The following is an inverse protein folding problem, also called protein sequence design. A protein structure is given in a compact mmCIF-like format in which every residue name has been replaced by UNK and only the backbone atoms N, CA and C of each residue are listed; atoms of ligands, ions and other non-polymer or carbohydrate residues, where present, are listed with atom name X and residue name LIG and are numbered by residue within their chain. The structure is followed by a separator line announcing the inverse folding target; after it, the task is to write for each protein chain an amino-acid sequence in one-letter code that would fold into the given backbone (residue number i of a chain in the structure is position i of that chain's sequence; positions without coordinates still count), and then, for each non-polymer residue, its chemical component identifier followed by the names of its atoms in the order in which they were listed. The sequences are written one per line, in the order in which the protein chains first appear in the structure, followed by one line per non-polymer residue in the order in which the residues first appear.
data_IF_528403041133
#
_entry.id   IF_528403041133
#
_cell.length_a   1.000
_cell.length_b   1.000
_cell.length_c   1.000
_cell.angle_alpha   90.00
_cell.angle_beta   90.00
_cell.angle_gamma   90.00
#
_symmetry.space_group_name_H-M   'P 1'
#
loop_
_entity.id
_entity.type
_entity.pdbx_description
1 polymer ?
#
# COMPACT_ATOMS: atom_id res chain seq x y z
N UNK A 1 -10.11 21.27 -18.11
CA UNK A 1 -11.11 21.61 -18.83
C UNK A 1 -12.13 20.67 -19.04
N UNK A 2 -13.11 21.33 -19.02
CA UNK A 2 -14.78 20.62 -17.84
C UNK A 2 -15.12 19.27 -18.60
N UNK A 3 -14.23 18.31 -18.09
CA UNK A 3 -14.60 16.49 -18.43
C UNK A 3 -15.83 16.06 -17.68
N UNK A 4 -16.77 16.22 -18.77
CA UNK A 4 -17.89 15.94 -17.87
C UNK A 4 -17.92 13.60 -18.18
N UNK A 5 -18.33 13.64 -16.23
CA UNK A 5 -18.69 12.49 -16.39
C UNK A 5 -20.07 11.72 -17.50
N UNK A 6 -19.43 10.35 -18.10
CA UNK A 6 -20.89 10.12 -18.80
C UNK A 6 -21.17 9.18 -18.31
N UNK A 7 -22.71 8.09 -18.13
CA UNK A 7 -23.24 6.76 -17.96
C UNK A 7 -22.18 6.04 -18.79
N UNK A 8 -21.35 6.17 -20.08
CA UNK A 8 -20.28 5.45 -20.71
C UNK A 8 -19.36 5.31 -19.68
N UNK A 9 -19.10 5.63 -19.00
CA UNK A 9 -17.75 6.08 -18.32
C UNK A 9 -17.37 5.41 -16.89
N UNK A 10 -16.11 4.96 -16.74
CA UNK A 10 -16.15 3.88 -15.44
C UNK A 10 -14.80 4.52 -14.47
N UNK A 11 -15.10 4.84 -13.29
CA UNK A 11 -14.99 5.87 -12.99
C UNK A 11 -13.72 5.26 -11.44
N UNK A 12 -13.11 5.23 -10.50
CA UNK A 12 -12.86 4.83 -9.65
C UNK A 12 -12.74 5.54 -8.70
N UNK A 13 -12.63 7.18 -8.93
CA UNK A 13 -12.83 8.41 -7.67
C UNK A 13 -13.65 9.52 -8.10
N UNK A 14 -14.20 10.22 -7.19
CA UNK A 14 -14.98 11.18 -7.58
C UNK A 14 -14.86 12.49 -6.98
N UNK A 15 -15.00 13.57 -7.49
CA UNK A 15 -14.39 15.19 -6.83
C UNK A 15 -15.82 15.71 -6.71
N UNK A 16 -16.26 15.69 -5.58
CA UNK A 16 -18.38 16.37 -5.78
C UNK A 16 -17.73 17.67 -4.95
N UNK A 17 -19.07 18.43 -5.40
CA UNK A 17 -19.29 19.54 -4.16
C UNK A 17 -20.44 19.26 -3.30
N UNK A 18 -20.55 19.77 -2.22
CA UNK A 18 -21.30 20.09 -1.26
C UNK A 18 -22.65 19.00 -1.61
N UNK A 19 -22.95 19.58 -2.76
CA UNK A 19 -24.48 19.02 -3.20
C UNK A 19 -24.33 18.11 -3.76
N UNK A 20 -23.62 17.10 -3.55
CA UNK A 20 -23.04 15.86 -4.69
C UNK A 20 -22.65 15.71 -5.81
N UNK A 21 -22.89 17.30 -6.11
CA UNK A 21 -22.45 16.75 -8.14
C UNK A 21 -20.75 16.62 -8.24
N UNK A 22 -20.92 16.02 -9.45
CA UNK A 22 -19.64 15.51 -9.63
C UNK A 22 -18.50 16.71 -10.71
N UNK A 23 -17.63 17.27 -9.77
CA UNK A 23 -16.99 18.27 -10.34
C UNK A 23 -15.84 17.48 -11.33
N UNK A 24 -15.18 16.23 -10.90
CA UNK A 24 -14.04 15.49 -11.55
C UNK A 24 -14.75 14.64 -11.25
N UNK A 25 -13.41 13.56 -12.25
CA UNK A 25 -13.31 12.24 -12.21
C UNK A 25 -12.13 11.18 -12.01
N UNK A 26 -11.93 10.40 -11.49
CA UNK A 26 -10.80 9.46 -12.07
C UNK A 26 -10.73 8.20 -12.89
N UNK A 27 -9.88 8.07 -13.89
CA UNK A 27 -10.21 6.50 -14.39
C UNK A 27 -10.37 5.43 -14.08
N UNK A 28 -10.73 4.32 -13.71
CA UNK A 28 -10.56 2.99 -13.12
C UNK A 28 -9.11 2.82 -13.57
N UNK A 29 -9.04 2.61 -14.95
CA UNK A 29 -7.94 1.97 -15.72
C UNK A 29 -6.49 3.33 -14.88
N UNK A 30 -6.58 4.31 -14.81
CA UNK A 30 -5.58 5.33 -14.02
C UNK A 30 -5.53 4.46 -12.85
N UNK A 31 -6.38 4.72 -11.81
CA UNK A 31 -6.19 4.03 -10.25
C UNK A 31 -5.54 3.04 -10.27
N UNK A 32 -6.09 2.02 -11.23
CA UNK A 32 -5.46 0.42 -10.97
C UNK A 32 -4.27 0.76 -11.32
N UNK A 33 -3.73 1.47 -12.37
CA UNK A 33 -2.22 1.69 -12.83
C UNK A 33 -1.52 2.57 -11.31
N UNK A 34 -1.58 2.95 -10.81
CA UNK A 34 -1.06 3.56 -10.00
C UNK A 34 -0.75 2.73 -8.88
N UNK A 35 -1.87 2.09 -8.12
CA UNK A 35 -1.47 1.35 -6.75
C UNK A 35 -0.82 0.51 -7.68
N UNK A 36 -1.23 -0.46 -8.93
CA UNK A 36 0.05 -1.41 -9.80
C UNK A 36 1.30 -0.93 -9.38
N UNK A 37 1.59 0.32 -9.89
CA UNK A 37 3.47 0.89 -10.14
C UNK A 37 3.53 1.02 -8.69
N UNK A 38 3.03 1.36 -7.96
CA UNK A 38 3.33 1.73 -6.53
C UNK A 38 3.25 0.47 -5.51
N UNK A 39 2.80 -0.71 -5.67
CA UNK A 39 2.89 -1.78 -5.54
C UNK A 39 4.48 -2.57 -6.21
N UNK A 40 4.64 -2.40 -7.12
CA UNK A 40 5.41 -2.75 -7.80
C UNK A 40 7.20 -1.87 -7.14
N UNK A 41 7.06 -0.69 -7.04
CA UNK A 41 7.97 0.49 -6.41
C UNK A 41 8.02 -0.21 -4.79
N UNK A 42 7.17 -0.51 -4.03
CA UNK A 42 7.03 -0.95 -2.89
C UNK A 42 7.85 -2.37 -2.59
N UNK A 43 7.49 -2.97 -3.88
CA UNK A 43 8.46 -4.68 -3.62
C UNK A 43 9.79 -4.73 -3.96
N UNK A 44 10.08 -3.48 -5.24
CA UNK A 44 11.23 -3.73 -5.31
C UNK A 44 12.30 -2.70 -5.02
N UNK A 45 12.01 -1.56 -4.42
CA UNK A 45 12.78 -0.46 -4.15
C UNK A 45 13.34 -0.25 -2.12
N UNK A 46 12.17 -1.27 -1.80
CA UNK A 46 11.42 -1.34 -0.10
C UNK A 46 11.89 -2.66 0.15
N UNK A 47 12.33 -3.11 1.41
CA UNK A 47 12.67 -4.10 2.23
C UNK A 47 11.72 -4.94 2.02
N UNK A 48 9.86 -4.02 1.66
CA UNK A 48 8.88 -5.35 1.69
C UNK A 48 8.80 -6.73 0.62
N UNK A 49 9.99 -6.47 0.04
CA UNK A 49 9.83 -7.91 -0.85
C UNK A 49 10.65 -8.99 -0.79
N UNK A 50 12.10 -8.75 0.24
CA UNK A 50 12.64 -9.42 1.11
C UNK A 50 12.10 -10.20 2.38
N UNK A 51 10.96 -9.17 2.76
CA UNK A 51 10.01 -9.53 3.99
C UNK A 51 9.10 -10.70 3.51
N UNK A 52 8.60 -10.23 2.24
CA UNK A 52 7.44 -11.44 1.69
C UNK A 52 7.73 -12.43 1.26
N UNK A 53 9.11 -12.75 0.64
CA UNK A 53 10.04 -13.62 0.57
C UNK A 53 10.53 -14.85 2.01
N UNK A 54 11.10 -13.96 2.74
CA UNK A 54 11.41 -14.42 4.30
C UNK A 54 10.11 -15.13 4.46
N UNK A 55 8.53 -14.36 4.72
CA UNK A 55 7.49 -15.26 5.34
C UNK A 55 7.20 -16.48 4.82
N UNK A 56 7.69 -16.70 3.85
CA UNK A 56 6.99 -18.15 3.04
C UNK A 56 8.31 -19.50 2.96
N UNK A 57 9.64 -18.75 3.69
CA UNK A 57 11.08 -19.35 3.61
C UNK A 57 11.51 -19.01 2.31
N UNK A 58 11.90 -18.08 1.81
CA UNK A 58 12.20 -17.90 0.45
C UNK A 58 13.44 -16.92 0.75
N UNK A 59 14.50 -16.56 -0.18
CA UNK A 59 15.74 -15.98 -0.30
C UNK A 59 15.06 -14.27 -0.69
N UNK A 60 14.28 -14.37 -1.77
CA UNK A 60 13.79 -13.48 -2.50
C UNK A 60 12.63 -13.56 -3.53
N UNK A 61 12.33 -12.32 -4.08
CA UNK A 61 10.79 -12.33 -4.57
C UNK A 61 11.56 -12.71 -6.00
N UNK A 62 11.44 -13.77 -7.30
CA UNK A 62 11.96 -13.32 -8.24
C UNK A 62 10.79 -12.54 -9.41
N UNK A 63 11.51 -11.68 -10.36
CA UNK A 63 10.45 -10.71 -11.32
C UNK A 63 9.29 -10.98 -11.51
N UNK A 64 9.10 -11.95 -11.87
CA UNK A 64 7.65 -13.03 -12.06
C UNK A 64 6.64 -12.79 -10.73
N UNK A 65 7.49 -13.02 -9.76
CA UNK A 65 6.24 -13.22 -8.24
C UNK A 65 6.15 -11.49 -8.00
N UNK A 66 7.03 -10.29 -8.34
CA UNK A 66 6.77 -9.09 -8.10
C UNK A 66 5.51 -8.57 -9.26
N UNK A 67 5.85 -8.84 -10.45
CA UNK A 67 4.63 -8.62 -11.52
C UNK A 67 3.38 -9.26 -10.97
N UNK A 68 3.75 -10.69 -10.73
CA UNK A 68 2.32 -11.42 -10.36
C UNK A 68 1.71 -10.67 -9.01
N UNK A 69 1.95 -10.47 -8.07
CA UNK A 69 1.45 -9.53 -7.38
C UNK A 69 1.05 -8.24 -7.72
N UNK A 70 1.75 -7.24 -8.20
CA UNK A 70 1.46 -6.01 -8.85
C UNK A 70 0.47 -6.27 -9.88
N UNK A 71 -0.01 -7.31 -10.89
CA UNK A 71 -0.78 -7.99 -12.28
C UNK A 71 -2.26 -8.24 -10.88
N UNK A 72 -2.16 -8.39 -9.68
CA UNK A 72 -3.23 -8.55 -8.52
C UNK A 72 -3.69 -7.22 -8.09
N UNK A 73 -2.50 -6.54 -7.76
CA UNK A 73 -2.85 -4.99 -7.46
C UNK A 73 -3.45 -4.18 -8.37
N UNK A 74 -3.48 -3.93 -9.62
CA UNK A 74 -4.03 -3.77 -10.74
C UNK A 74 -5.52 -4.10 -11.42
N UNK A 75 -5.93 -5.14 -9.96
CA UNK A 75 -7.15 -5.85 -10.39
C UNK A 75 -7.99 -5.66 -9.26
N UNK A 76 -7.57 -5.00 -7.64
CA UNK A 76 -7.90 -4.99 -6.60
C UNK A 76 -9.24 -4.13 -6.67
N UNK A 77 -9.30 -3.13 -7.29
CA UNK A 77 -10.56 -2.64 -7.63
C UNK A 77 -11.63 -3.08 -8.94
N UNK A 78 -11.01 -3.82 -9.55
CA UNK A 78 -11.82 -4.26 -10.61
C UNK A 78 -13.34 -4.45 -10.50
N UNK A 79 -14.11 -4.46 -9.09
CA UNK A 79 -15.15 -4.99 -8.65
C UNK A 79 -15.55 -3.33 -9.27
N UNK A 80 -14.98 -2.11 -9.17
CA UNK A 80 -15.73 -0.90 -9.36
C UNK A 80 -16.63 -1.38 -10.97
N UNK A 81 -15.97 -2.02 -12.37
CA UNK A 81 -16.65 -1.75 -13.33
C UNK A 81 -18.48 -2.60 -13.58
N UNK A 82 -18.79 -2.69 -12.21
CA UNK A 82 -20.46 -3.43 -11.77
C UNK A 82 -20.98 -2.25 -12.02
N UNK A 83 -22.54 -2.26 -12.48
CA UNK A 83 -23.12 -1.19 -12.93
C UNK A 83 -23.46 -0.38 -11.55
N UNK A 84 -23.60 -1.02 -10.39
CA UNK A 84 -24.27 -0.72 -8.93
C UNK A 84 -22.98 0.25 -8.47
N UNK A 85 -21.98 -0.11 -8.72
CA UNK A 85 -20.34 1.00 -8.11
C UNK A 85 -20.66 2.36 -8.96
N UNK A 86 -20.99 2.14 -10.60
CA UNK A 86 -21.22 3.15 -11.81
C UNK A 86 -21.91 4.06 -11.66
N UNK A 87 -23.47 3.54 -10.89
CA UNK A 87 -24.91 4.08 -11.06
C UNK A 87 -24.89 5.50 -9.82
N UNK A 88 -23.39 4.88 -8.72
CA UNK A 88 -23.38 5.79 -7.37
C UNK A 88 -23.73 7.30 -8.20
N UNK A 89 -22.77 7.54 -8.62
CA UNK A 89 -22.34 9.05 -9.72
C UNK A 89 -23.80 9.40 -10.04
N UNK A 90 -24.84 9.15 -9.90
CA UNK A 90 -26.39 9.12 -11.18
C UNK A 90 -27.41 9.28 -10.26
N UNK A 91 -27.78 10.38 -9.92
CA UNK A 91 -28.67 10.45 -9.01
C UNK A 91 -30.34 9.45 -9.83
N UNK A 92 -30.94 8.60 -9.14
CA UNK A 92 -32.21 7.73 -9.61
C UNK A 92 -31.28 6.25 -10.31
N UNK A 93 -30.23 6.46 -10.56
CA UNK A 93 -29.67 5.70 -11.17
C UNK A 93 -29.61 3.63 -10.34
N UNK A 94 -30.27 3.05 -11.10
CA UNK A 94 -30.16 1.76 -10.64
C UNK A 94 -29.88 0.60 -11.38
N UNK A 95 -29.29 -0.62 -11.29
CA UNK A 95 -28.88 -0.86 -9.22
C UNK A 95 -28.27 0.00 -9.01
N UNK A 96 -27.95 0.28 -7.49
CA UNK A 96 -26.61 0.79 -6.35
C UNK A 96 -26.43 -0.45 -5.93
N UNK A 97 -25.11 -0.68 -5.80
CA UNK A 97 -24.48 -1.43 -4.95
C UNK A 97 -23.03 -0.86 -4.72
N UNK A 98 -21.86 -1.40 -3.77
CA UNK A 98 -20.44 -1.95 -3.83
C UNK A 98 -19.79 -2.27 -4.42
N UNK A 99 -18.55 -2.09 -4.78
CA UNK A 99 -17.63 -3.02 -5.85
C UNK A 99 -16.44 -4.54 -4.86
N UNK A 100 -16.65 -4.19 -3.61
CA UNK A 100 -16.31 -5.61 -2.63
C UNK A 100 -16.92 -6.32 -2.55
N UNK A 101 -17.91 -6.25 -2.42
CA UNK A 101 -19.34 -7.18 -1.59
C UNK A 101 -19.87 -8.18 -3.00
N UNK A 102 -19.87 -7.41 -4.30
CA UNK A 102 -19.75 -8.25 -5.66
C UNK A 102 -18.92 -9.02 -5.72
N UNK A 103 -17.48 -8.81 -5.82
CA UNK A 103 -16.39 -10.09 -5.80
C UNK A 103 -16.12 -10.94 -5.09
N UNK A 104 -16.58 -10.74 -3.53
CA UNK A 104 -16.91 -11.39 -3.20
C UNK A 104 -17.78 -12.40 -2.93
N UNK A 105 -19.02 -12.07 -3.48
CA UNK A 105 -20.08 -12.94 -4.09
C UNK A 105 -19.41 -13.46 -5.32
N UNK A 106 -18.54 -13.10 -6.14
CA UNK A 106 -18.37 -14.30 -6.89
C UNK A 106 -17.41 -15.42 -6.85
N UNK A 107 -16.37 -15.05 -5.46
CA UNK A 107 -15.61 -16.11 -4.99
C UNK A 107 -16.21 -17.42 -4.11
N UNK A 108 -17.37 -16.97 -3.62
CA UNK A 108 -18.12 -18.14 -2.94
C UNK A 108 -19.49 -18.66 -4.05
N UNK A 109 -20.21 -17.71 -5.02
CA UNK A 109 -21.13 -18.01 -5.79
C UNK A 109 -21.12 -19.34 -6.42
N UNK A 110 -22.57 -19.79 -6.75
CA UNK A 110 -23.00 -20.73 -7.85
C UNK A 110 -23.28 -20.61 -8.92
N UNK A 111 -21.93 -21.54 -10.08
CA UNK A 111 -21.85 -21.49 -11.22
C UNK A 111 -23.01 -20.85 -12.13
N UNK A 112 -23.06 -19.35 -12.26
CA UNK A 112 -23.63 -18.53 -13.53
C UNK A 112 -22.84 -18.88 -15.25
N UNK A 113 -23.57 -18.65 -16.24
CA UNK A 113 -22.93 -18.27 -17.56
C UNK A 113 -22.29 -16.50 -17.41
N UNK A 114 -22.58 -15.69 -16.58
CA UNK A 114 -22.33 -14.73 -16.17
C UNK A 114 -21.36 -14.71 -15.44
N UNK A 115 -20.57 -15.69 -14.17
CA UNK A 115 -19.88 -15.71 -13.50
C UNK A 115 -18.81 -16.43 -14.00
N UNK A 116 -19.01 -17.33 -15.05
CA UNK A 116 -18.42 -18.10 -15.82
C UNK A 116 -17.59 -17.17 -16.62
N UNK A 117 -18.33 -16.17 -17.20
CA UNK A 117 -17.48 -15.26 -18.67
C UNK A 117 -16.37 -14.12 -17.31
N UNK A 118 -16.53 -13.48 -16.54
CA UNK A 118 -16.25 -13.00 -14.99
C UNK A 118 -15.40 -13.19 -15.20
N UNK A 119 -15.37 -14.95 -14.27
CA UNK A 119 -13.92 -15.42 -14.32
C UNK A 119 -13.09 -15.95 -15.98
N UNK A 120 -13.37 -15.98 -16.62
CA UNK A 120 -12.49 -16.23 -17.79
C UNK A 120 -12.13 -14.74 -17.98
N UNK A 121 -12.78 -13.65 -18.32
CA UNK A 121 -12.33 -12.01 -18.11
C UNK A 121 -11.01 -11.63 -17.46
N UNK A 122 -11.21 -12.22 -16.30
CA UNK A 122 -10.14 -11.86 -15.13
C UNK A 122 -8.91 -12.57 -15.31
N UNK A 123 -9.08 -13.99 -15.80
CA UNK A 123 -8.08 -14.93 -16.59
C UNK A 123 -7.48 -15.65 -15.62
N UNK A 124 -9.06 -15.87 -14.67
CA UNK A 124 -8.64 -16.83 -13.31
C UNK A 124 -8.14 -17.86 -13.56
N UNK A 125 -8.44 -18.94 -14.49
CA UNK A 125 -7.72 -19.97 -15.17
C UNK A 125 -6.45 -20.45 -15.25
N UNK A 126 -5.98 -19.08 -16.27
CA UNK A 126 -5.03 -18.76 -16.72
C UNK A 126 -4.00 -18.59 -15.73
N UNK A 127 -3.87 -17.85 -14.65
CA UNK A 127 -3.21 -17.66 -13.23
C UNK A 127 -3.08 -19.13 -12.92
N UNK A 128 -3.93 -19.78 -12.82
CA UNK A 128 -3.82 -21.02 -11.92
C UNK A 128 -3.24 -21.74 -12.80
N UNK A 129 -3.55 -22.18 -14.01
CA UNK A 129 -2.81 -22.84 -14.75
C UNK A 129 -1.43 -22.59 -14.94
N UNK A 130 -1.31 -21.43 -14.85
CA UNK A 130 0.04 -20.65 -14.97
C UNK A 130 0.91 -20.96 -14.02
N UNK A 131 0.18 -21.66 -13.43
CA UNK A 131 1.60 -22.18 -11.61
C UNK A 131 1.56 -20.90 -11.04
N UNK A 132 0.96 -19.86 -10.56
CA UNK A 132 0.53 -18.47 -9.85
C UNK A 132 0.63 -19.09 -8.85
N UNK A 133 0.20 -20.47 -8.04
CA UNK A 133 -0.92 -20.73 -7.01
C UNK A 133 -0.69 -21.89 -7.00
N UNK A 134 -0.15 -22.60 -5.72
CA UNK A 134 -0.18 -24.13 -5.59
C UNK A 134 -1.55 -25.21 -5.70
N UNK A 135 -2.38 -23.77 -5.03
CA UNK A 135 -3.64 -24.46 -5.17
C UNK A 135 -4.77 -23.58 -5.20
N UNK A 136 -6.29 -24.34 -5.74
CA UNK A 136 -7.24 -23.68 -5.83
C UNK A 136 -7.44 -22.32 -4.28
N UNK A 137 -7.31 -23.18 -3.23
CA UNK A 137 -7.52 -22.03 -1.88
C UNK A 137 -6.49 -21.19 -2.14
N UNK A 138 -5.28 -21.03 -2.38
CA UNK A 138 -4.42 -20.18 -2.40
C UNK A 138 -4.73 -19.02 -3.27
N UNK A 139 -5.29 -19.64 -4.47
CA UNK A 139 -5.33 -18.32 -5.53
C UNK A 139 -6.96 -17.63 -4.78
N UNK A 140 -7.78 -18.12 -4.19
CA UNK A 140 -8.63 -17.59 -3.59
C UNK A 140 -8.55 -16.95 -2.80
N UNK A 141 -7.33 -17.34 -1.46
CA UNK A 141 -7.07 -16.34 -0.76
C UNK A 141 -5.71 -15.21 -0.81
N UNK A 142 -5.73 -15.16 -1.89
CA UNK A 142 -4.70 -13.77 -2.80
C UNK A 142 -6.26 -12.99 -3.45
N UNK A 143 -6.72 -13.44 -4.13
CA UNK A 143 -8.12 -12.76 -4.54
C UNK A 143 -8.42 -11.67 -3.42
N UNK A 144 -9.21 -12.79 -2.54
CA UNK A 144 -9.85 -12.52 -0.89
C UNK A 144 -8.79 -10.93 -0.42
N UNK A 145 -7.68 -11.10 -0.48
CA UNK A 145 -6.42 -10.02 -0.21
C UNK A 145 -6.84 -9.15 -0.96
N UNK A 146 -6.84 -9.15 -1.81
CA UNK A 146 -6.79 -8.37 -2.94
C UNK A 146 -7.74 -7.62 -2.88
N UNK A 147 -9.38 -8.38 -2.83
CA UNK A 147 -10.65 -7.28 -2.95
C UNK A 147 -11.02 -6.85 -1.60
N UNK A 148 -10.34 -7.47 -0.42
CA UNK A 148 -10.58 -7.01 0.75
C UNK A 148 -9.53 -6.28 1.15
N UNK A 149 -8.92 -5.24 0.47
CA UNK A 149 -8.10 -4.08 0.71
C UNK A 149 -8.39 -3.04 1.98
N UNK A 150 -9.85 -3.06 1.96
CA UNK A 150 -10.66 -2.14 2.53
C UNK A 150 -10.08 -1.95 4.48
N UNK A 151 -8.88 -3.47 4.51
CA UNK A 151 -8.85 -3.35 6.10
C UNK A 151 -9.67 -4.75 7.01
N UNK A 152 -11.34 -5.03 6.34
CA UNK A 152 -11.82 -5.84 6.84
C UNK A 152 -12.13 -6.90 5.88
N UNK A 153 -12.18 -8.21 5.95
CA UNK A 153 -12.73 -9.07 5.46
C UNK A 153 -14.44 -8.96 5.42
N UNK A 154 -14.76 -8.77 3.93
CA UNK A 154 -16.26 -8.04 3.72
C UNK A 154 -16.71 -9.56 3.63
N UNK A 155 -17.73 -9.50 4.20
CA UNK A 155 -18.62 -10.82 4.01
C UNK A 155 -20.32 -10.00 3.15
N UNK A 156 -20.01 -11.34 2.06
CA UNK A 156 -20.96 -11.41 1.02
C UNK A 156 -22.56 -11.11 1.37
N UNK A 157 -22.94 -10.24 1.14
CA UNK A 157 -24.47 -9.57 1.50
C UNK A 157 -25.40 -10.48 0.51
N UNK A 158 -24.81 -11.62 -0.27
CA UNK A 158 -25.57 -12.51 -0.82
C UNK A 158 -24.83 -13.73 -1.26
N UNK A 159 -25.19 -15.18 -0.61
CA UNK A 159 -24.79 -16.52 -1.22
C UNK A 159 -24.80 -16.08 -2.51
N UNK A 160 -25.23 -15.49 -3.37
CA UNK A 160 -25.44 -15.85 -4.99
C UNK A 160 -24.77 -14.51 -5.58
N UNK A 161 -24.42 -15.26 -6.86
CA UNK A 161 -23.88 -13.67 -7.59
C UNK A 161 -24.50 -13.28 -8.49
N UNK A 162 -24.73 -11.84 -8.38
CA UNK A 162 -25.52 -11.05 -9.19
C UNK A 162 -25.55 -10.44 -10.37
N UNK A 163 -25.58 -11.44 -11.56
CA UNK A 163 -25.76 -11.66 -12.67
C UNK A 163 -26.26 -9.69 -13.60
N UNK A 164 -26.82 -9.41 -12.78
CA UNK A 164 -27.50 -7.82 -13.39
C UNK A 164 -26.33 -6.77 -13.12
N UNK A 165 -25.27 -7.00 -12.38
CA UNK A 165 -24.63 -6.15 -12.30
C UNK A 165 -23.10 -6.29 -13.32
N UNK A 166 -23.28 -7.15 -14.03
CA UNK A 166 -22.31 -7.70 -14.89
C UNK A 166 -22.46 -7.77 -16.29
N UNK A 167 -23.88 -7.49 -16.36
CA UNK A 167 -24.68 -7.93 -17.90
C UNK A 167 -24.32 -6.66 -18.82
N UNK A 168 -24.54 -6.88 -20.31
CA UNK A 168 -24.37 -5.35 -20.90
C UNK A 168 -25.31 -5.09 -21.20
N UNK A 169 -25.55 -3.40 -20.45
CA UNK A 169 -26.42 -2.07 -20.51
C UNK A 169 -26.58 -1.79 -21.17
N UNK A 170 -27.65 -0.61 -21.63
CA UNK A 170 -28.01 0.54 -22.48
C UNK A 170 -26.84 1.51 -22.85
N UNK A 171 -25.97 1.73 -22.07
CA UNK A 171 -24.89 2.72 -21.40
C UNK A 171 -23.42 2.64 -21.81
N UNK A 172 -23.34 1.03 -20.73
CA UNK A 172 -22.34 0.82 -20.20
C UNK A 172 -22.28 -0.60 -20.21
N UNK A 173 -20.85 -1.51 -20.83
CA UNK A 173 -20.77 -2.74 -20.75
C UNK A 173 -19.67 -3.10 -20.03
N UNK A 174 -19.71 -3.69 -18.52
CA UNK A 174 -18.90 -3.80 -17.26
C UNK A 174 -18.06 -5.23 -17.44
N UNK A 175 -17.97 -5.95 -18.29
CA UNK A 175 -17.76 -7.00 -19.04
C UNK A 175 -16.46 -6.42 -20.05
N UNK A 176 -16.79 -5.89 -21.06
CA UNK A 176 -16.20 -5.20 -21.69
C UNK A 176 -14.75 -4.05 -21.48
N UNK A 177 -15.17 -3.42 -20.25
CA UNK A 177 -14.50 -2.95 -19.59
C UNK A 177 -13.16 -3.52 -18.06
N UNK A 178 -13.98 -4.73 -17.79
CA UNK A 178 -12.76 -5.30 -17.27
C UNK A 178 -11.98 -6.09 -18.35
N UNK A 179 -12.49 -6.72 -19.61
CA UNK A 179 -11.44 -7.32 -20.54
C UNK A 179 -10.57 -6.43 -21.21
N UNK A 180 -10.74 -4.97 -21.26
CA UNK A 180 -10.41 -4.04 -21.40
C UNK A 180 -8.91 -3.65 -20.06
N UNK A 181 -8.96 -3.86 -18.82
CA UNK A 181 -8.82 -3.34 -17.89
C UNK A 181 -7.47 -4.85 -17.77
N UNK A 182 -7.97 -5.91 -17.88
CA UNK A 182 -6.97 -7.34 -17.89
C UNK A 182 -6.13 -6.78 -19.16
N UNK A 183 -6.60 -6.89 -20.05
CA UNK A 183 -6.06 -7.12 -21.23
C UNK A 183 -4.48 -5.71 -20.85
N UNK A 184 -4.54 -4.79 -20.42
CA UNK A 184 -3.89 -3.89 -19.89
C UNK A 184 -2.77 -4.32 -18.96
N UNK A 185 -3.08 -4.56 -17.78
CA UNK A 185 -2.36 -5.51 -17.05
C UNK A 185 -1.39 -6.71 -17.04
N UNK A 186 -2.19 -7.63 -18.18
CA UNK A 186 -1.54 -8.84 -18.55
C UNK A 186 -0.65 -8.41 -19.87
N UNK A 187 -0.39 -7.44 -20.87
CA UNK A 187 -0.22 -7.35 -22.22
C UNK A 187 0.97 -5.94 -22.41
N UNK A 188 0.35 -5.15 -21.36
CA UNK A 188 1.32 -3.97 -21.18
C UNK A 188 1.99 -3.49 -19.88
N UNK A 189 1.11 -4.03 -18.54
CA UNK A 189 1.93 -3.68 -17.74
C UNK A 189 3.21 -4.23 -17.00
N UNK A 190 2.33 -6.07 -17.15
CA UNK A 190 2.95 -7.04 -16.00
C UNK A 190 3.11 -8.47 -17.11
N UNK A 191 3.33 -8.07 -18.81
CA UNK A 191 3.36 -9.70 -18.84
C UNK A 191 3.92 -10.82 -18.42
N UNK A 192 5.39 -10.01 -17.65
CA UNK A 192 6.44 -11.15 -16.96
C UNK A 192 5.43 -12.30 -16.13
N UNK A 193 4.00 -11.28 -15.70
CA UNK A 193 3.59 -12.11 -14.15
C UNK A 193 3.00 -13.42 -15.29
N UNK A 194 2.37 -13.49 -16.43
CA UNK A 194 2.14 -15.00 -16.86
C UNK A 194 3.29 -15.80 -17.24
N UNK A 195 4.44 -15.49 -17.62
CA UNK A 195 5.65 -16.37 -17.38
C UNK A 195 5.80 -17.55 -16.66
N UNK A 196 5.75 -18.95 -17.14
CA UNK A 196 5.77 -19.75 -16.16
C UNK A 196 6.99 -20.40 -15.59
N UNK A 197 7.98 -19.79 -15.82
CA UNK A 197 9.52 -19.46 -14.87
C UNK A 197 9.67 -18.89 -13.99
N UNK A 198 8.37 -19.43 -12.85
CA UNK A 198 8.62 -19.28 -11.07
C UNK A 198 7.38 -20.35 -10.49
N UNK A 199 8.03 -20.56 -9.49
CA UNK A 199 7.26 -21.84 -8.64
C UNK A 199 6.10 -20.62 -8.36
N UNK A 200 5.29 -21.78 -8.12
CA UNK A 200 3.96 -21.26 -7.60
C UNK A 200 3.78 -20.46 -6.30
N UNK A 201 3.25 -19.62 -5.43
CA UNK A 201 3.05 -18.81 -4.30
C UNK A 201 2.26 -20.12 -3.12
N UNK A 202 2.75 -20.71 -2.00
CA UNK A 202 2.02 -21.51 -1.34
C UNK A 202 0.97 -20.94 -0.45
N UNK A 203 0.60 -21.68 -0.03
CA UNK A 203 -1.23 -21.61 0.66
C UNK A 203 -0.43 -21.16 2.36
N UNK A 204 0.43 -20.08 2.16
CA UNK A 204 0.35 -19.58 3.49
C UNK A 204 -0.16 -18.24 3.88
N UNK A 205 -0.95 -18.03 5.38
CA UNK A 205 -1.70 -17.40 5.37
C UNK A 205 -0.89 -15.80 5.74
N UNK A 206 0.23 -16.23 6.28
CA UNK A 206 1.24 -14.67 6.95
C UNK A 206 1.38 -13.75 5.25
N UNK A 207 1.54 -14.67 4.43
CA UNK A 207 2.06 -13.92 2.84
C UNK A 207 0.82 -13.34 2.27
N UNK A 208 -0.30 -13.82 2.57
CA UNK A 208 -1.43 -12.95 2.09
C UNK A 208 -1.68 -12.19 3.00
N UNK A 209 -1.33 -12.13 4.67
CA UNK A 209 -2.09 -10.76 5.15
C UNK A 209 -0.87 -9.86 4.68
N UNK A 210 0.51 -10.15 4.64
CA UNK A 210 1.13 -8.99 4.10
C UNK A 210 0.87 -8.49 2.91
N UNK A 211 0.79 -9.42 1.82
CA UNK A 211 0.26 -8.64 0.32
C UNK A 211 -0.94 -7.90 0.62
N UNK A 212 -1.77 -8.33 1.05
CA UNK A 212 -3.02 -7.33 2.04
C UNK A 212 -2.70 -6.14 2.13
N UNK A 213 -1.29 -6.15 3.65
CA UNK A 213 -0.73 -4.78 4.15
C UNK A 213 -0.25 -4.12 2.91
N UNK A 214 0.35 -4.69 1.88
CA UNK A 214 1.50 -3.52 0.90
C UNK A 214 0.43 -3.39 0.25
N UNK A 215 -0.91 -3.95 -0.49
CA UNK A 215 -1.70 -3.51 -1.32
C UNK A 215 -2.57 -2.13 -0.58
N UNK A 216 -2.99 -2.63 0.96
CA UNK A 216 -3.74 -0.83 1.30
C UNK A 216 -2.44 -0.35 1.36
N UNK A 217 -1.38 -0.23 2.11
CA UNK A 217 -0.93 0.65 1.59
C UNK A 217 -0.36 1.74 0.13
N UNK A 218 -0.28 0.99 -0.92
CA UNK A 218 -0.33 1.26 -2.13
C UNK A 218 -1.68 1.45 -2.62
N UNK A 219 -2.61 1.35 -2.67
CA UNK A 219 -3.82 2.01 -2.38
C UNK A 219 -4.01 3.24 -2.04
N UNK A 220 -3.43 3.47 -0.78
CA UNK A 220 -3.72 4.86 0.30
C UNK A 220 -2.60 5.46 -0.63
N UNK A 221 -1.44 5.50 -0.98
CA UNK A 221 -0.55 6.30 -1.79
C UNK A 221 -0.79 6.54 -3.35
N UNK A 222 -1.46 5.61 -3.72
CA UNK A 222 -2.06 5.96 -5.09
C UNK A 222 -3.58 6.67 -5.33
N UNK A 223 -3.91 6.69 -3.65
CA UNK A 223 -5.22 7.42 -3.62
C UNK A 223 -4.87 9.14 -3.16
N UNK A 224 -3.84 9.57 -3.07
CA UNK A 224 -2.95 10.99 -2.71
C UNK A 224 -3.30 11.99 -4.11
N UNK A 225 -4.44 12.51 -4.33
CA UNK A 225 -4.48 13.21 -5.50
C UNK A 225 -4.47 14.44 -5.51
N UNK A 226 -4.08 15.20 -4.04
CA UNK A 226 -3.48 16.56 -3.70
C UNK A 226 -2.01 16.79 -4.02
N UNK A 227 -0.71 15.40 -3.64
CA UNK A 227 0.35 15.23 -3.94
C UNK A 227 1.14 14.39 -4.78
N UNK A 228 0.51 13.83 -5.34
CA UNK A 228 0.97 12.76 -6.46
C UNK A 228 0.12 12.37 -6.89
N UNK A 229 -0.91 11.88 -7.21
CA UNK A 229 -1.54 11.05 -8.27
C UNK A 229 -2.81 12.07 -9.16
N UNK A 230 -2.37 13.35 -9.38
CA UNK A 230 -3.80 14.07 -10.23
C UNK A 230 -4.56 13.01 -11.05
N UNK A 231 -5.76 13.44 -10.98
CA UNK A 231 -6.87 13.30 -11.88
C UNK A 231 -6.55 13.38 -13.37
N UNK A 232 -6.66 11.49 -14.15
CA UNK A 232 -6.42 11.88 -15.43
C UNK A 232 -7.45 12.47 -16.54
N UNK A 233 -6.88 13.07 -16.82
CA UNK A 233 -7.52 14.17 -18.41
C UNK A 233 -7.95 13.10 -19.59
N UNK A 234 -6.93 12.17 -20.11
CA UNK A 234 -7.42 11.15 -20.66
C UNK A 234 -7.28 9.75 -20.48
N UNK A 235 -8.47 9.31 -21.13
CA UNK A 235 -9.17 7.99 -20.97
C UNK A 235 -8.53 6.82 -21.81
N UNK A 236 -8.21 7.34 -22.93
CA UNK A 236 -7.93 5.93 -24.22
C UNK A 236 -6.21 6.31 -23.91
N UNK A 237 -5.27 7.28 -23.30
CA UNK A 237 -4.39 7.15 -23.51
C UNK A 237 -3.79 5.88 -22.22
N UNK A 238 -2.94 5.11 -22.84
CA UNK A 238 -2.08 4.15 -21.11
C UNK A 238 -1.80 4.98 -19.93
N UNK A 239 -2.44 4.76 -18.83
CA UNK A 239 -2.00 5.85 -17.43
C UNK A 239 -0.44 5.10 -17.22
N UNK A 240 -0.37 4.06 -16.99
CA UNK A 240 1.00 3.36 -16.14
C UNK A 240 2.61 4.26 -16.82
N UNK A 241 2.63 4.80 -17.57
CA UNK A 241 4.09 5.38 -17.97
C UNK A 241 4.09 6.62 -16.63
N UNK A 242 2.85 7.37 -16.56
CA UNK A 242 3.18 8.49 -15.73
C UNK A 242 2.64 8.41 -14.76
N UNK A 243 1.88 7.35 -13.78
CA UNK A 243 1.44 6.49 -13.20
C UNK A 243 2.64 6.08 -12.07
N UNK A 244 3.86 5.35 -13.34
CA UNK A 244 5.32 5.21 -12.72
C UNK A 244 5.97 6.35 -12.17
N UNK A 245 6.02 6.94 -12.95
CA UNK A 245 6.93 8.45 -12.91
C UNK A 245 6.64 9.01 -11.72
N UNK A 246 5.14 9.33 -11.58
CA UNK A 246 4.33 9.78 -10.12
C UNK A 246 4.96 8.82 -8.99
N UNK A 247 4.95 7.69 -8.77
CA UNK A 247 5.30 6.59 -8.07
C UNK A 247 6.51 6.67 -7.59
N UNK A 248 7.80 6.77 -8.19
CA UNK A 248 9.36 7.23 -8.11
C UNK A 248 9.18 8.77 -7.21
N UNK A 249 8.06 9.53 -7.56
CA UNK A 249 8.45 10.72 -6.55
C UNK A 249 7.68 10.84 -5.37
N UNK A 250 6.63 10.03 -5.06
CA UNK A 250 6.28 9.82 -4.26
C UNK A 250 6.39 8.53 -2.85
N UNK A 251 7.22 7.70 -3.58
CA UNK A 251 8.32 6.76 -2.85
C UNK A 251 9.52 7.46 -2.60
N UNK A 252 10.09 8.25 -3.20
CA UNK A 252 10.74 9.47 -2.78
C UNK A 252 10.63 10.43 -1.72
N UNK A 253 9.65 11.07 -1.69
CA UNK A 253 9.20 11.90 -1.09
C UNK A 253 8.81 11.43 0.35
N UNK A 254 7.66 10.36 0.43
CA UNK A 254 7.91 9.38 1.83
C UNK A 254 8.39 8.80 2.59
N UNK A 255 10.00 9.16 1.62
CA UNK A 255 10.97 8.11 2.27
C UNK A 255 10.68 7.21 2.72
N UNK A 256 10.33 6.01 2.15
CA UNK A 256 9.96 4.66 1.88
C UNK A 256 10.90 4.13 1.32
N UNK A 257 12.08 4.22 0.37
CA UNK A 257 12.72 3.72 -0.09
C UNK A 257 13.80 4.24 0.90
N UNK A 258 14.37 3.45 1.76
CA UNK A 258 15.29 3.57 3.01
C UNK A 258 17.03 3.82 2.89
N UNK A 259 17.41 3.09 1.37
CA UNK A 259 18.22 3.20 0.70
C UNK A 259 19.27 4.91 0.95
N UNK A 260 18.13 5.88 0.27
CA UNK A 260 18.46 6.89 0.41
C UNK A 260 18.75 7.82 1.51
N UNK A 261 18.32 7.53 2.42
CA UNK A 261 18.51 7.85 3.70
C UNK A 261 19.98 7.12 4.46
N UNK A 262 20.47 6.02 4.29
CA UNK A 262 21.05 5.18 4.39
C UNK A 262 22.72 5.93 3.88
N UNK A 263 22.29 5.98 2.23
CA UNK A 263 23.24 6.94 1.84
C UNK A 263 24.02 7.89 2.41
N UNK A 264 23.08 8.82 3.02
CA UNK A 264 23.67 10.00 3.84
C UNK A 264 23.81 10.08 5.05
N UNK A 265 24.12 8.86 5.51
CA UNK A 265 24.60 8.24 7.42
C UNK A 265 26.32 8.90 6.84
N UNK A 266 26.72 9.33 8.01
CA UNK A 266 27.94 9.39 8.18
C UNK A 266 28.71 7.50 7.79
N UNK A 267 30.24 7.51 7.91
CA UNK A 267 30.53 5.93 7.44
C UNK A 267 29.97 5.27 8.99
N UNK A 268 30.10 6.12 9.79
CA UNK A 268 29.99 5.32 11.70
C UNK A 268 29.20 6.49 12.22
N UNK A 269 28.11 5.47 12.47
CA UNK A 269 27.26 6.31 13.78
C UNK A 269 27.61 5.75 15.27
N UNK A 270 28.63 6.38 15.98
CA UNK A 270 28.56 6.10 16.95
C UNK A 270 28.03 7.04 18.12
N UNK A 271 28.16 6.45 19.25
CA UNK A 271 27.40 7.05 20.66
C UNK A 271 27.57 9.00 20.58
N UNK A 272 29.09 8.96 19.48
CA UNK A 272 29.04 10.56 19.55
C UNK A 272 28.22 11.26 18.73
N UNK A 273 27.32 10.46 18.15
CA UNK A 273 26.05 10.98 17.61
C UNK A 273 24.95 10.97 17.97
N UNK A 274 24.89 9.95 18.96
CA UNK A 274 23.25 9.57 19.55
C UNK A 274 23.32 10.36 20.86
N UNK A 275 24.83 10.75 21.65
CA UNK A 275 24.97 11.12 22.90
C UNK A 275 26.38 12.43 22.91
N UNK A 276 25.73 12.81 22.24
CA UNK A 276 27.10 13.74 21.56
C UNK A 276 27.97 14.58 23.26
N UNK A 277 27.05 14.74 24.25
CA UNK A 277 27.56 15.53 25.50
C UNK A 277 27.99 14.22 26.46
N UNK A 278 27.71 12.91 26.61
CA UNK A 278 27.94 11.66 27.18
C UNK A 278 28.20 10.59 27.04
N UNK A 279 29.57 9.93 28.31
CA UNK A 279 30.06 8.59 27.83
C UNK A 279 29.17 7.81 27.94
N UNK A 280 28.90 6.77 27.09
CA UNK A 280 28.10 5.82 26.94
C UNK A 280 28.12 5.13 27.93
N UNK A 281 26.80 4.84 28.55
CA UNK A 281 27.03 3.65 30.01
C UNK A 281 27.10 2.24 29.40
N UNK A 282 28.10 1.53 30.09
CA UNK A 282 28.30 -0.27 29.48
C UNK A 282 27.41 -0.84 29.01
N UNK A 283 26.14 -0.45 29.76
CA UNK A 283 24.80 -1.64 29.04
C UNK A 283 24.86 -1.02 27.74
N UNK A 284 24.90 0.48 27.65
CA UNK A 284 24.41 0.91 26.07
C UNK A 284 25.30 0.43 25.40
N UNK A 285 26.72 0.25 25.10
CA UNK A 285 27.67 -0.47 24.72
C UNK A 285 27.62 -2.24 24.04
N UNK A 286 27.19 -2.63 25.00
CA UNK A 286 26.80 -4.02 25.18
C UNK A 286 26.01 -4.08 24.19
N UNK A 287 24.48 -3.68 24.37
CA UNK A 287 22.99 -3.71 23.84
C UNK A 287 24.05 -3.46 22.25
N UNK A 288 24.31 -1.82 21.73
CA UNK A 288 25.21 -1.89 20.42
C UNK A 288 25.41 -3.01 20.04
N UNK A 289 26.48 -3.66 20.93
CA UNK A 289 27.63 -4.59 20.34
C UNK A 289 27.08 -6.29 20.61
N UNK A 290 25.66 -6.19 20.75
CA UNK A 290 25.51 -7.61 20.50
C UNK A 290 25.18 -7.92 19.31
N UNK A 291 25.61 -9.47 18.83
CA UNK A 291 25.73 -10.28 17.41
C UNK A 291 24.26 -9.85 16.83
N UNK A 292 24.67 -9.71 15.63
CA UNK A 292 23.47 -9.41 14.42
C UNK A 292 23.22 -10.60 13.23
N UNK A 293 21.98 -10.46 13.57
CA UNK A 293 21.43 -12.20 13.03
C UNK A 293 20.48 -11.57 11.72
N UNK A 294 20.82 -12.22 10.59
CA UNK A 294 20.23 -11.77 9.57
C UNK A 294 18.80 -12.06 9.19
N UNK A 295 18.07 -13.17 9.89
CA UNK A 295 16.80 -13.55 10.44
C UNK A 295 16.02 -12.53 11.21
N UNK A 296 17.06 -11.69 12.18
CA UNK A 296 16.55 -10.76 13.05
C UNK A 296 16.78 -11.10 14.24
N UNK A 297 16.48 -10.53 15.68
CA UNK A 297 16.65 -11.00 16.96
C UNK A 297 15.19 -10.57 18.29
N UNK A 298 15.44 -11.17 19.07
CA UNK A 298 14.93 -10.58 20.32
C UNK A 298 15.67 -10.28 21.36
N UNK A 299 16.00 -9.26 21.56
CA UNK A 299 16.44 -8.51 22.34
C UNK A 299 15.81 -8.05 24.23
N UNK A 300 16.10 -8.52 25.12
CA UNK A 300 15.39 -8.24 26.69
C UNK A 300 16.62 -7.13 26.99
N UNK A 301 16.43 -5.97 27.69
CA UNK A 301 17.25 -5.04 27.88
C UNK A 301 16.24 -4.85 29.59
N UNK A 302 16.76 -5.89 30.98
CA UNK A 302 16.67 -5.33 31.95
C UNK A 302 17.35 -4.64 32.63
N UNK A 303 16.83 -3.20 33.10
CA UNK A 303 17.93 -1.90 33.56
C UNK A 303 17.47 -0.90 34.14
N UNK A 304 17.65 -0.52 35.17
CA UNK A 304 17.12 0.98 36.08
C UNK A 304 16.73 2.17 35.67
N UNK A 305 15.56 2.83 35.72
CA UNK A 305 14.76 4.08 35.14
C UNK A 305 16.02 4.90 34.98
N UNK A 306 16.73 6.08 33.76
CA UNK A 306 17.56 6.44 33.78
C UNK A 306 19.07 6.01 33.42
N UNK A 307 18.89 4.63 33.09
CA UNK A 307 20.30 3.90 32.48
C UNK A 307 20.46 3.98 31.08
N UNK A 308 19.63 5.05 30.53
CA UNK A 308 19.92 5.03 29.11
C UNK A 308 19.33 3.87 28.11
N UNK A 309 18.42 3.56 28.10
CA UNK A 309 17.87 2.14 27.18
C UNK A 309 17.61 2.63 26.19
N UNK A 310 16.87 3.90 25.87
CA UNK A 310 16.41 4.44 24.92
C UNK A 310 17.78 4.84 23.64
N UNK A 311 18.65 5.00 24.41
CA UNK A 311 19.73 5.19 23.20
C UNK A 311 20.37 3.85 23.02
N UNK A 312 20.38 3.34 23.64
CA UNK A 312 21.16 1.58 23.89
C UNK A 312 20.40 1.10 22.42
N UNK A 313 18.76 1.37 22.72
CA UNK A 313 18.30 0.75 21.48
C UNK A 313 18.24 1.87 20.23
N UNK A 314 18.27 2.98 19.96
CA UNK A 314 18.48 3.63 19.24
C UNK A 314 20.13 3.65 18.28
N UNK A 315 21.15 3.58 19.22
CA UNK A 315 22.66 2.96 18.91
C UNK A 315 22.45 1.61 18.32
N UNK A 316 21.58 0.74 18.37
CA UNK A 316 21.08 -0.51 17.71
C UNK A 316 20.61 -0.53 16.55
N UNK A 317 19.66 0.54 16.42
CA UNK A 317 19.07 0.87 15.32
C UNK A 317 19.95 1.37 14.43
N UNK A 318 20.56 2.30 14.46
CA UNK A 318 21.70 2.83 13.81
C UNK A 318 22.90 1.71 12.89
N UNK A 319 23.32 1.15 13.91
CA UNK A 319 24.35 -0.66 13.97
C UNK A 319 23.85 -1.60 12.60
N UNK A 320 22.33 -1.42 13.03
CA UNK A 320 21.22 -2.71 11.93
C UNK A 320 21.45 -1.87 10.68
N UNK A 321 20.83 -0.10 10.56
CA UNK A 321 20.64 0.55 9.24
C UNK A 321 21.37 0.65 8.54
N UNK A 322 22.76 0.63 9.14
CA UNK A 322 24.00 0.84 8.09
C UNK A 322 24.46 -0.33 7.29
N UNK A 323 23.81 -1.68 7.71
CA UNK A 323 23.78 -2.28 6.59
C UNK A 323 23.27 -2.64 5.24
N UNK A 324 24.07 -2.39 4.67
CA UNK A 324 23.52 -2.35 3.14
C UNK A 324 23.67 -3.75 2.36
N UNK A 325 24.01 -4.73 2.60
CA UNK A 325 23.99 -5.77 1.92
C UNK A 325 24.28 -7.33 2.71
N UNK A 326 23.27 -7.78 3.18
CA UNK A 326 21.69 -7.49 3.02
C UNK A 326 21.09 -6.29 3.79
N UNK A 327 20.22 -5.41 3.33
CA UNK A 327 19.56 -4.64 4.24
C UNK A 327 19.06 -4.97 5.51
N UNK A 328 19.53 -4.69 6.65
CA UNK A 328 18.28 -5.38 8.06
C UNK A 328 17.09 -4.73 8.17
N UNK A 329 17.22 -3.41 8.12
CA UNK A 329 15.90 -2.36 8.64
C UNK A 329 15.75 -1.73 7.80
N UNK A 330 14.96 -0.99 7.55
CA UNK A 330 14.45 0.20 6.82
C UNK A 330 14.10 1.75 7.80
N UNK A 331 13.64 1.04 8.95
CA UNK A 331 13.33 2.17 10.13
C UNK A 331 13.02 1.53 11.35
N UNK A 332 12.23 2.50 12.31
CA UNK A 332 12.58 2.46 13.61
C UNK A 332 11.30 2.83 14.34
N UNK A 333 10.32 1.55 14.94
CA UNK A 333 9.45 2.12 15.59
C UNK A 333 9.63 1.88 16.95
N UNK A 334 8.84 3.13 18.15
CA UNK A 334 8.84 2.89 19.13
C UNK A 334 7.34 3.04 19.42
N UNK A 335 7.30 1.66 20.58
CA UNK A 335 5.77 1.18 20.43
C UNK A 335 6.03 1.90 22.39
N UNK A 336 4.87 3.04 22.75
CA UNK A 336 4.79 3.47 24.29
C UNK A 336 4.16 3.76 24.73
N UNK A 337 3.80 3.14 25.98
CA UNK A 337 2.67 2.77 26.90
C UNK A 337 1.64 3.95 26.80
N UNK A 338 2.09 5.37 26.74
CA UNK A 338 1.20 6.60 27.07
C UNK A 338 1.48 7.49 25.97
N UNK A 339 0.79 8.27 25.10
CA UNK A 339 0.22 9.47 24.76
C UNK A 339 1.70 10.31 25.28
N UNK A 340 1.88 10.95 26.49
CA UNK A 340 2.76 11.82 26.89
C UNK A 340 3.89 11.66 26.43
N UNK A 341 4.39 9.69 26.90
CA UNK A 341 5.87 9.44 26.45
C UNK A 341 6.23 9.34 25.03
N UNK A 342 4.77 9.14 24.10
CA UNK A 342 5.16 9.49 22.54
C UNK A 342 5.62 11.08 22.38
N UNK A 343 5.25 11.93 22.98
CA UNK A 343 5.44 12.92 23.03
C UNK A 343 6.97 13.77 22.82
N UNK A 344 7.37 12.99 24.08
CA UNK A 344 8.71 13.31 25.16
C UNK A 344 9.59 12.38 24.29
N UNK A 345 9.07 11.24 23.94
CA UNK A 345 10.31 10.15 22.84
C UNK A 345 10.39 11.18 21.85
N UNK A 346 9.01 11.23 20.58
CA UNK A 346 9.57 12.42 19.41
C UNK A 346 10.17 13.31 19.61
N UNK A 347 10.40 14.18 19.99
CA UNK A 347 11.21 15.77 20.13
C UNK A 347 12.64 14.87 20.97
N UNK A 348 12.87 13.99 21.41
CA UNK A 348 13.78 13.07 21.73
C UNK A 348 14.57 12.60 20.29
N UNK A 349 14.13 11.57 19.44
CA UNK A 349 14.31 11.44 18.29
C UNK A 349 14.52 11.97 17.29
N UNK A 350 14.06 13.18 17.00
CA UNK A 350 14.15 14.33 16.27
C UNK A 350 15.43 15.05 17.19
N UNK A 351 15.53 14.98 17.86
CA UNK A 351 17.43 15.71 18.41
C UNK A 351 18.27 14.56 17.54
N UNK A 352 18.25 13.71 17.96
CA UNK A 352 19.12 12.51 17.99
C UNK A 352 19.36 12.18 15.92
N UNK A 353 18.03 12.19 15.12
CA UNK A 353 18.31 12.59 13.66
C UNK A 353 19.04 13.80 13.79
N UNK A 354 18.74 14.95 14.29
CA UNK A 354 19.26 15.76 13.94
C UNK A 354 20.56 16.10 13.98
N UNK A 355 21.65 15.16 14.72
CA UNK A 355 22.97 15.03 15.26
C UNK A 355 23.65 14.39 14.21
N UNK A 356 22.67 13.31 14.16
CA UNK A 356 23.52 11.86 13.01
C UNK A 356 23.42 12.57 11.81
N UNK A 357 22.20 13.50 11.00
CA UNK A 357 22.10 13.97 9.44
C UNK A 357 22.76 15.17 10.15
N UNK A 358 23.60 15.97 10.56
CA UNK A 358 23.93 17.55 10.83
C UNK A 358 24.23 17.81 9.52
N UNK A 359 25.15 17.73 8.47
CA UNK A 359 25.98 17.67 7.94
C UNK A 359 24.70 17.66 6.33
N UNK A 360 23.54 17.17 6.38
CA UNK A 360 22.29 17.02 5.73
C UNK A 360 20.97 17.93 5.65
N UNK A 361 20.74 18.54 4.60
CA UNK A 361 19.81 19.85 4.60
C UNK A 361 18.83 19.06 5.68
N UNK A 362 18.19 19.99 5.97
CA UNK A 362 17.05 19.35 7.15
C UNK A 362 15.47 18.91 6.03
N UNK A 363 15.01 19.32 4.66
CA UNK A 363 14.15 18.43 3.86
C UNK A 363 14.74 17.65 3.12
N UNK A 364 16.18 17.09 2.95
CA UNK A 364 16.85 15.89 2.96
C UNK A 364 16.72 14.61 4.32
N UNK A 365 16.33 15.14 5.37
CA UNK A 365 16.64 14.54 6.31
C UNK A 365 15.08 13.37 6.32
N UNK A 366 15.96 11.90 7.03
CA UNK A 366 14.47 10.97 6.93
C UNK A 366 13.54 11.73 8.16
N UNK A 367 11.98 11.64 7.81
CA UNK A 367 11.53 11.67 8.91
C UNK A 367 11.29 11.00 10.00
N UNK A 368 10.82 11.83 11.32
CA UNK A 368 10.40 11.26 12.32
C UNK A 368 8.67 11.52 12.91
N UNK A 369 7.95 10.41 12.97
CA UNK A 369 6.94 10.45 12.94
C UNK A 369 6.30 9.87 14.23
N UNK A 370 5.58 10.67 14.53
CA UNK A 370 4.71 10.69 15.91
C UNK A 370 3.75 10.12 15.65
N UNK A 371 3.15 8.79 15.32
CA UNK A 371 2.18 7.63 15.31
C UNK A 371 0.62 7.64 16.67
N UNK A 372 0.55 8.83 16.44
CA UNK A 372 -0.58 8.90 17.60
C UNK A 372 -1.92 9.46 17.88
N UNK A 373 -2.82 8.34 17.68
CA UNK A 373 -3.88 8.65 17.07
C UNK A 373 -4.63 9.82 17.64
N UNK A 374 -5.29 11.02 16.84
CA UNK A 374 -5.82 12.24 16.99
C UNK A 374 -4.54 13.39 17.02
N UNK A 375 -3.34 12.85 16.93
CA UNK A 375 -1.96 13.58 17.22
C UNK A 375 -0.98 13.36 16.15
N UNK A 376 -1.08 13.78 14.82
CA UNK A 376 -0.27 12.43 14.08
C UNK A 376 0.68 14.19 13.82
N UNK A 377 2.16 13.74 14.01
CA UNK A 377 3.01 14.95 13.27
C UNK A 377 4.16 14.47 13.15
N UNK A 378 4.48 14.78 11.66
CA UNK A 378 5.70 14.48 10.96
C UNK A 378 6.78 15.51 11.33
N UNK A 379 8.09 15.68 12.16
CA UNK A 379 9.23 16.72 12.32
C UNK A 379 8.58 18.01 12.72
N UNK A 380 9.18 19.09 12.40
CA UNK A 380 8.73 20.61 12.88
C UNK A 380 7.22 21.18 12.20
N UNK A 381 6.57 20.64 11.88
CA UNK A 381 5.52 21.75 11.35
C UNK A 381 5.42 23.42 11.94
N UNK A 382 6.56 23.75 12.79
CA UNK A 382 6.32 24.80 13.61
C UNK A 382 7.03 25.91 12.14
N UNK A 383 6.24 26.15 10.87
CA UNK A 383 6.73 26.88 10.03
C UNK A 383 6.68 27.06 8.39
N UNK A 384 5.57 26.55 8.51
CA UNK A 384 5.32 26.50 7.13
C UNK A 384 3.56 25.72 7.29
N UNK A 385 2.40 26.82 6.54
CA UNK A 385 0.91 26.69 7.27
C UNK A 385 0.24 25.47 7.94
N UNK A 386 -0.96 26.19 8.31
CA UNK A 386 -1.80 25.20 8.98
C UNK A 386 -2.27 24.21 8.84
N UNK A 387 -1.78 23.64 7.32
CA UNK A 387 -1.53 22.26 6.41
C UNK A 387 -0.51 21.31 6.60
N UNK A 388 0.39 21.46 7.46
CA UNK A 388 1.73 20.59 7.63
C UNK A 388 1.38 19.61 8.42
N UNK A 389 0.21 19.56 9.80
CA UNK A 389 0.36 18.76 11.03
C UNK A 389 0.47 17.34 10.48
N UNK A 390 1.43 16.74 9.86
CA UNK A 390 1.11 14.98 9.39
C UNK A 390 -0.01 15.29 8.95
N UNK A 391 -0.75 16.07 7.82
CA UNK A 391 -1.84 16.06 7.71
C UNK A 391 -2.33 14.07 7.02
N UNK A 392 -3.05 13.79 7.59
CA UNK A 392 -3.67 12.49 7.10
C UNK A 392 -4.14 12.46 5.46
N UNK A 393 -3.70 11.80 4.58
CA UNK A 393 -3.96 11.65 3.57
C UNK A 393 -5.33 12.71 3.08
N UNK A 394 -5.59 13.47 2.38
CA UNK A 394 -6.42 14.12 2.45
C UNK A 394 -7.99 13.30 2.10
N UNK A 395 -8.85 14.13 2.76
CA UNK A 395 -10.18 12.73 3.13
C UNK A 395 -9.77 11.58 3.83
N UNK A 396 -8.87 11.05 4.60
CA UNK A 396 -8.76 10.30 5.53
C UNK A 396 -9.68 10.11 6.75
N UNK A 397 -10.89 10.14 6.25
CA UNK A 397 -11.78 10.00 7.17
C UNK A 397 -11.80 8.25 6.50
N UNK A 398 -12.06 7.29 7.80
CA UNK A 398 -12.38 5.99 7.78
C UNK A 398 -13.55 5.83 7.09
N UNK A 399 -13.39 5.86 5.55
CA UNK A 399 -14.70 6.20 4.84
C UNK A 399 -14.50 4.52 4.59
N UNK A 400 -15.54 3.86 4.99
CA UNK A 400 -16.10 2.77 4.70
C UNK A 400 -17.49 3.35 3.38
N UNK A 401 -17.09 3.14 2.61
CA UNK A 401 -17.45 3.69 1.07
C UNK A 401 -18.99 2.47 0.89
N UNK A 402 -18.61 1.27 2.00
CA UNK A 402 -19.77 0.24 1.54
C UNK A 402 -20.61 0.32 2.47
N UNK A 403 -20.45 1.34 3.71
CA UNK A 403 -22.15 1.63 4.40
C UNK A 403 -23.09 2.56 3.11
N UNK A 404 -23.51 1.87 2.15
CA UNK A 404 -24.55 2.09 1.63
C UNK A 404 -25.70 2.26 2.50
N UNK A 405 -26.40 4.02 3.07
CA UNK A 405 -27.61 3.55 4.20
C UNK A 405 -28.68 2.81 3.18
N UNK A 406 -29.15 1.94 4.32
CA UNK A 406 -30.52 0.52 4.38
C UNK A 406 -31.17 1.84 3.35
N UNK A 407 -31.50 2.04 2.66
CA UNK A 407 -33.10 2.39 2.23
C UNK A 407 -34.23 1.41 2.46
N UNK A 408 -34.74 1.56 3.27
CA UNK A 408 -36.16 0.92 3.38
C UNK A 408 -37.43 0.98 2.65
#
# INVERSE_FOLDING_TARGET
MDRLLKQSDFWAKLDQDEDGNVLDWHPLAAHSAEVAAVTEALLKRTILGDRLAALIGWEELSPVHVARLSALAALHDAGKVNHGFQNLAFDGAQPRNGHVAPMVAFLKGSHSPCQEKVAKTLAIEEMFDGGWFADPDTLIGFLGAAWGHHGEPVKPRSQKFEDDLWKEGASRSPLRELEKLMHLAKQQWFSDAFEKDARPFPCEAPIQHAFNGVLTLADWIGSDDEHFFEFADDVEEDPMPEAKKQTCEAIDELFLDASQARALLPAEVGFEHVLPKHEPHCIQETVRDLPVHESGSLTVLESDTGSGKTEAAVARFFRLFQREDPALVDGMYFAVPTRSAAQQLHGRMKKIRDQVFEDVPKDDRPPVVQAVPGYIKADDAEGRTEDDEGTPLPRFEVLWPDDVPETR
#
